data_IF_763431765569
#
_entry.id   IF_763431765569
#
_cell.length_a   1.000
_cell.length_b   1.000
_cell.length_c   1.000
_cell.angle_alpha   90.00
_cell.angle_beta   90.00
_cell.angle_gamma   90.00
#
_symmetry.space_group_name_H-M   'P 1'
#
loop_
_entity.id
_entity.type
_entity.pdbx_description
1 polymer ?
#
# COMPACT_ATOMS: atom_id res chain seq x y z
N UNK A 1 -23.68 -8.50 -7.32
CA UNK A 1 -21.99 -8.85 -6.57
C UNK A 1 -22.50 -8.43 -5.23
N UNK A 2 -21.80 -9.61 -4.59
CA UNK A 2 -21.72 -8.66 -2.91
C UNK A 2 -20.78 -7.77 -2.37
N UNK A 3 -21.17 -6.83 -1.42
CA UNK A 3 -19.85 -6.15 -1.27
C UNK A 3 -18.96 -6.96 -0.65
N UNK A 4 -18.74 -8.00 0.10
CA UNK A 4 -17.95 -9.28 0.26
C UNK A 4 -16.91 -9.16 -1.60
N UNK A 5 -17.58 -9.49 -2.25
CA UNK A 5 -16.68 -10.13 -3.24
C UNK A 5 -16.65 -9.06 -4.61
N UNK A 6 -17.06 -7.03 -4.09
CA UNK A 6 -16.43 -5.89 -4.66
C UNK A 6 -15.34 -5.74 -4.04
N UNK A 7 -15.23 -5.99 -2.76
CA UNK A 7 -14.47 -5.73 -1.93
C UNK A 7 -12.66 -6.48 -2.63
N UNK A 8 -13.31 -8.08 -2.68
CA UNK A 8 -12.40 -8.92 -2.91
C UNK A 8 -11.83 -8.86 -4.48
N UNK A 9 -12.89 -8.27 -5.30
CA UNK A 9 -12.35 -8.18 -6.71
C UNK A 9 -11.73 -6.46 -6.86
N UNK A 10 -11.40 -5.87 -6.08
CA UNK A 10 -10.66 -4.80 -6.05
C UNK A 10 -9.54 -4.48 -4.92
N UNK A 11 -9.62 -5.53 -4.16
CA UNK A 11 -7.97 -5.56 -3.57
C UNK A 11 -6.89 -5.87 -4.43
N UNK A 12 -5.90 -4.87 -4.62
CA UNK A 12 -4.96 -4.36 -5.13
C UNK A 12 -3.39 -4.54 -4.74
N UNK A 13 -3.04 -5.31 -5.82
CA UNK A 13 -1.40 -6.22 -5.14
C UNK A 13 -0.66 -5.17 -6.27
N UNK A 14 0.62 -4.64 -5.57
CA UNK A 14 1.54 -4.28 -6.65
C UNK A 14 2.87 -4.60 -5.87
N UNK A 15 3.52 -5.49 -6.95
CA UNK A 15 5.26 -5.31 -6.33
C UNK A 15 5.94 -4.65 -6.77
N UNK A 16 7.26 -4.13 -6.08
CA UNK A 16 8.38 -3.54 -7.11
C UNK A 16 9.48 -4.01 -5.85
N UNK A 17 10.73 -3.65 -7.13
CA UNK A 17 11.98 -3.95 -6.40
C UNK A 17 12.98 -2.63 -5.43
N UNK A 18 13.31 -2.43 -4.55
CA UNK A 18 13.71 -1.27 -3.39
C UNK A 18 14.88 -1.05 -4.33
N UNK A 19 15.44 -0.22 -5.13
CA UNK A 19 16.65 -0.06 -5.51
C UNK A 19 17.67 1.36 -4.83
N UNK A 20 18.19 1.44 -4.82
CA UNK A 20 19.52 2.72 -3.76
C UNK A 20 18.63 4.08 -4.27
N UNK A 21 18.10 4.37 -5.79
CA UNK A 21 17.47 5.74 -5.90
C UNK A 21 16.65 6.08 -5.00
N UNK A 22 15.66 5.09 -4.50
CA UNK A 22 14.97 5.65 -3.64
C UNK A 22 14.94 5.24 -2.31
N UNK A 23 15.83 5.26 -1.70
CA UNK A 23 16.40 4.93 -0.37
C UNK A 23 16.56 6.28 0.28
N UNK A 24 17.41 6.60 1.86
CA UNK A 24 17.36 7.27 2.07
C UNK A 24 19.09 7.37 2.38
N UNK A 25 20.03 8.00 3.29
CA UNK A 25 21.26 7.65 3.40
C UNK A 25 21.61 6.47 4.25
N UNK A 26 20.47 6.20 5.27
CA UNK A 26 20.57 3.80 6.02
C UNK A 26 20.53 3.10 4.56
N UNK A 27 20.33 3.89 3.29
CA UNK A 27 20.08 2.68 2.38
C UNK A 27 18.65 2.20 2.44
N UNK A 28 17.43 2.56 3.32
CA UNK A 28 16.63 2.24 3.41
C UNK A 28 15.10 2.99 2.58
N UNK A 29 14.56 2.45 2.03
CA UNK A 29 13.00 2.94 1.61
C UNK A 29 12.74 4.25 2.09
N UNK A 30 13.25 5.37 1.29
CA UNK A 30 12.74 7.04 1.88
C UNK A 30 10.90 6.90 2.22
N UNK A 31 10.75 7.57 3.81
CA UNK A 31 9.42 7.71 3.90
C UNK A 31 8.06 8.65 2.89
N UNK A 32 8.76 8.89 2.52
CA UNK A 32 7.81 10.18 1.31
C UNK A 32 7.42 9.26 -0.04
N UNK A 33 8.40 8.27 -0.32
CA UNK A 33 8.55 7.18 -1.60
C UNK A 33 7.46 6.60 -0.79
N UNK A 34 7.46 5.52 0.35
CA UNK A 34 6.66 4.82 0.44
C UNK A 34 4.91 5.75 0.91
N UNK A 35 4.66 6.77 1.53
CA UNK A 35 3.62 6.97 1.41
C UNK A 35 3.02 7.34 -0.37
N UNK A 36 3.76 7.82 -1.04
CA UNK A 36 3.64 8.28 -2.71
C UNK A 36 3.13 6.85 -3.09
N UNK A 37 3.70 5.79 -2.96
CA UNK A 37 3.20 4.55 -3.42
C UNK A 37 2.26 3.69 -2.85
N UNK A 38 2.16 4.17 -1.05
CA UNK A 38 0.70 4.13 -0.41
C UNK A 38 -0.79 4.61 -1.23
N UNK A 39 -0.32 5.66 -1.53
CA UNK A 39 -1.47 6.83 -1.90
C UNK A 39 -2.26 6.28 -3.29
N UNK A 40 -1.18 6.02 -4.01
CA UNK A 40 -1.32 5.30 -5.32
C UNK A 40 -2.36 4.18 -5.63
N UNK A 41 -1.73 3.34 -4.40
CA UNK A 41 -2.51 1.63 -4.35
C UNK A 41 -3.62 1.85 -3.81
N UNK A 42 -3.70 3.49 -2.79
CA UNK A 42 -5.31 3.45 -2.17
C UNK A 42 -5.90 3.96 -3.08
N UNK A 43 -5.49 4.89 -4.31
CA UNK A 43 -6.29 5.47 -5.26
C UNK A 43 -6.86 4.66 -6.51
N UNK A 44 -6.10 3.28 -6.87
CA UNK A 44 -6.21 2.51 -7.56
C UNK A 44 -7.62 1.74 -6.70
N UNK A 45 -7.22 0.96 -5.58
CA UNK A 45 -8.14 0.38 -5.06
C UNK A 45 -9.49 1.05 -5.03
N UNK A 46 -9.62 1.57 -4.50
CA UNK A 46 -10.77 3.15 -4.13
C UNK A 46 -11.29 2.79 -5.91
N UNK A 47 -10.83 3.45 -7.03
CA UNK A 47 -11.42 3.53 -8.16
C UNK A 47 -11.42 2.31 -8.56
N UNK A 48 -11.02 1.11 -8.70
CA UNK A 48 -12.10 -0.07 -8.84
C UNK A 48 -12.56 -0.58 -7.67
N UNK A 49 -12.84 -0.43 -6.90
CA UNK A 49 -14.07 -0.54 -6.09
C UNK A 49 -15.14 0.48 -6.67
N UNK A 50 -14.91 1.41 -6.48
CA UNK A 50 -16.34 2.45 -7.27
C UNK A 50 -16.96 2.81 -8.11
N UNK A 51 -15.46 2.84 -9.47
CA UNK A 51 -15.18 2.84 -10.65
C UNK A 51 -16.04 4.19 -11.00
N UNK A 52 -15.71 5.34 -9.82
CA UNK A 52 -15.93 6.74 -9.71
C UNK A 52 -14.60 7.62 -10.13
N UNK A 53 -14.78 8.92 -10.06
CA UNK A 53 -13.40 9.43 -9.75
C UNK A 53 -13.68 9.80 -8.20
N UNK A 54 -12.29 9.84 -7.53
CA UNK A 54 -12.38 9.75 -6.52
C UNK A 54 -10.60 10.38 -6.14
N UNK A 55 -10.86 11.33 -5.06
CA UNK A 55 -9.36 11.80 -4.56
C UNK A 55 -9.25 11.11 -3.15
N UNK A 56 -8.15 11.46 -2.64
CA UNK A 56 -7.32 11.07 -1.21
C UNK A 56 -7.55 12.49 -0.06
N UNK A 57 -8.41 12.31 0.74
CA UNK A 57 -8.70 13.43 1.71
C UNK A 57 -7.70 13.24 2.55
N UNK A 58 -7.41 12.25 2.86
CA UNK A 58 -6.35 12.04 4.50
C UNK A 58 -6.21 10.81 4.53
N UNK A 59 -4.83 10.71 5.35
CA UNK A 59 -4.65 9.72 5.73
C UNK A 59 -4.19 9.38 7.13
N UNK A 60 -4.36 8.58 7.55
CA UNK A 60 -3.87 8.24 9.21
C UNK A 60 -3.36 6.74 9.64
N UNK A 61 -3.02 6.69 10.57
CA UNK A 61 -2.32 5.49 11.24
C UNK A 61 -1.31 4.74 10.16
N UNK A 62 -0.57 5.59 10.33
CA UNK A 62 0.68 5.25 9.39
C UNK A 62 1.80 4.72 10.41
N UNK A 63 1.86 3.58 10.37
CA UNK A 63 2.75 2.67 10.91
C UNK A 63 4.57 1.96 10.25
N UNK A 64 4.97 2.64 10.81
CA UNK A 64 6.47 2.50 10.04
C UNK A 64 7.21 1.56 11.22
N UNK A 65 6.82 0.06 11.05
CA UNK A 65 7.16 -1.06 11.85
C UNK A 65 8.38 -1.57 11.46
N UNK A 66 8.82 -1.32 10.27
CA UNK A 66 10.22 -2.15 9.85
C UNK A 66 10.94 -1.27 8.74
N UNK A 67 11.90 -1.15 8.97
CA UNK A 67 12.95 -0.04 7.49
C UNK A 67 12.80 -1.31 6.56
N UNK A 68 12.87 -0.44 5.09
CA UNK A 68 12.58 -1.59 4.19
C UNK A 68 14.22 -1.44 3.39
N UNK A 69 15.14 -2.42 3.19
CA UNK A 69 16.70 -2.14 2.72
C UNK A 69 16.62 -1.91 1.13
N UNK A 70 17.35 -1.61 1.01
CA UNK A 70 18.00 -1.65 -0.99
C UNK A 70 17.90 -3.10 -1.01
N UNK A 71 17.80 -3.10 -2.37
CA UNK A 71 17.87 -4.99 -2.49
C UNK A 71 16.42 -6.09 -1.96
N UNK A 72 15.84 -5.20 -1.67
CA UNK A 72 14.36 -6.14 -1.30
C UNK A 72 13.59 -6.25 -2.45
N UNK A 73 12.31 -6.65 -2.53
CA UNK A 73 11.20 -6.36 -3.03
C UNK A 73 10.08 -6.16 -1.92
N UNK A 74 9.27 -5.52 -2.62
CA UNK A 74 7.86 -5.07 -1.49
C UNK A 74 6.92 -5.74 -2.36
N UNK A 75 5.98 -6.02 -1.84
CA UNK A 75 4.80 -5.70 -1.76
C UNK A 75 3.71 -5.05 -1.42
N UNK A 76 3.25 -4.21 -2.00
CA UNK A 76 1.50 -2.79 -1.31
C UNK A 76 0.43 -3.61 -1.69
N UNK A 77 -0.50 -3.80 -0.73
CA UNK A 77 -1.64 -4.68 -0.99
C UNK A 77 -2.42 -3.74 -0.70
N UNK A 78 -3.50 -2.85 -0.77
CA UNK A 78 -5.02 -2.37 -0.66
C UNK A 78 -5.87 -2.87 -0.90
N UNK A 79 -6.83 -2.48 0.48
CA UNK A 79 -8.04 -3.33 0.29
C UNK A 79 -9.01 -2.06 0.76
N UNK A 80 -10.05 -2.02 0.91
CA UNK A 80 -10.96 -1.59 1.21
C UNK A 80 -11.83 -2.29 2.52
N UNK A 81 -11.32 -1.15 3.21
CA UNK A 81 -12.28 -1.72 4.97
C UNK A 81 -13.29 -0.94 5.64
N UNK A 82 -13.83 -0.18 4.66
CA UNK A 82 -14.84 0.84 5.11
C UNK A 82 -15.25 1.31 4.00
N UNK A 83 -16.73 1.33 3.83
CA UNK A 83 -17.61 2.29 3.02
C UNK A 83 -18.73 3.04 3.71
N UNK A 84 -18.97 4.67 3.53
CA UNK A 84 -19.64 5.55 4.13
C UNK A 84 -20.48 5.91 2.73
N UNK A 85 -21.39 7.00 2.94
CA UNK A 85 -22.33 7.25 1.63
C UNK A 85 -21.38 8.11 1.00
N UNK A 86 -20.78 8.95 0.93
CA UNK A 86 -19.34 9.64 -0.05
C UNK A 86 -18.39 9.27 0.44
N UNK A 87 -17.83 8.74 1.11
CA UNK A 87 -16.04 8.82 1.28
C UNK A 87 -16.18 6.68 1.50
N UNK A 88 -14.94 6.07 1.24
CA UNK A 88 -14.37 4.59 1.61
C UNK A 88 -13.56 5.01 2.40
N UNK A 89 -12.65 4.14 2.96
CA UNK A 89 -11.22 3.68 3.71
C UNK A 89 -10.76 2.92 2.72
N UNK A 90 -9.41 2.83 2.51
CA UNK A 90 -8.54 1.87 2.10
C UNK A 90 -7.02 1.60 2.80
N UNK A 91 -7.10 -0.08 3.49
CA UNK A 91 -6.08 0.26 4.33
C UNK A 91 -4.81 -0.55 3.15
N UNK A 92 -3.90 -0.08 3.35
CA UNK A 92 -2.72 -0.04 2.54
C UNK A 92 -1.94 -0.60 3.16
N UNK A 93 -1.01 -2.20 2.73
CA UNK A 93 -0.28 -2.91 3.96
C UNK A 93 1.35 -2.92 2.90
N UNK A 94 2.79 -2.77 3.50
CA UNK A 94 3.65 -2.72 2.66
C UNK A 94 4.43 -4.14 3.17
N UNK A 95 4.75 -5.29 2.76
CA UNK A 95 5.68 -6.35 3.20
C UNK A 95 6.51 -6.10 2.34
N UNK A 96 7.97 -6.64 2.85
CA UNK A 96 8.93 -6.67 2.66
C UNK A 96 9.45 -8.20 2.05
N UNK A 97 10.26 -9.14 1.47
CA UNK A 97 10.39 -9.80 1.16
C UNK A 97 12.17 -9.97 0.76
N UNK A 98 12.44 -11.12 1.14
CA UNK A 98 14.29 -10.86 0.40
C UNK A 98 13.84 -11.07 -0.87
N UNK A 99 15.31 -10.57 -1.47
CA UNK A 99 15.18 -10.61 -2.85
C UNK A 99 15.52 -12.56 -3.21
N UNK A 100 16.37 -13.03 -2.21
CA UNK A 100 16.43 -14.44 -2.89
C UNK A 100 16.37 -15.62 -1.83
N UNK A 101 14.90 -14.94 -1.08
CA UNK A 101 14.71 -16.27 0.00
C UNK A 101 13.09 -15.95 0.08
N UNK A 102 12.78 -16.66 0.83
CA UNK A 102 11.51 -16.72 0.75
C UNK A 102 10.69 -15.98 2.35
N UNK A 103 11.54 -15.29 2.48
CA UNK A 103 11.26 -14.22 3.98
C UNK A 103 10.65 -13.34 3.98
N UNK A 104 9.84 -12.97 4.67
CA UNK A 104 8.60 -11.84 3.99
C UNK A 104 8.22 -11.15 5.44
N UNK A 105 7.83 -10.22 6.00
CA UNK A 105 7.33 -9.61 7.01
C UNK A 105 7.13 -7.99 6.28
N UNK A 106 5.61 -7.86 6.92
CA UNK A 106 4.75 -6.40 7.12
C UNK A 106 5.94 -5.43 7.81
N UNK A 107 6.18 -4.21 7.13
CA UNK A 107 6.63 -3.39 7.10
C UNK A 107 5.95 -1.86 7.33
N UNK A 108 5.11 -1.69 6.79
CA UNK A 108 4.28 -0.29 7.18
C UNK A 108 2.59 -1.02 6.83
N UNK A 109 2.19 -0.16 7.35
CA UNK A 109 0.36 -0.21 7.54
C UNK A 109 0.15 1.61 7.81
N UNK A 110 -0.98 1.80 6.78
CA UNK A 110 -1.72 2.93 6.62
C UNK A 110 -3.04 2.71 6.07
N UNK A 111 -4.05 3.69 6.47
CA UNK A 111 -5.33 3.82 6.43
C UNK A 111 -5.26 4.96 5.17
N UNK A 112 -6.16 4.93 4.39
CA UNK A 112 -6.42 6.56 3.21
C UNK A 112 -7.54 6.85 3.20
#
# INVERSE_FOLDING_TARGET
>A
MTLEEKIKNSTTHIFKAVFPGTTNHYDTLFGGTALYSMDEVAFITATRFTRLKVVTVSSDKIDFTKPIPAGTIIELIGKVIKVGNTSLQVQVEIFVEQMYSDQREKAITGNF
#
